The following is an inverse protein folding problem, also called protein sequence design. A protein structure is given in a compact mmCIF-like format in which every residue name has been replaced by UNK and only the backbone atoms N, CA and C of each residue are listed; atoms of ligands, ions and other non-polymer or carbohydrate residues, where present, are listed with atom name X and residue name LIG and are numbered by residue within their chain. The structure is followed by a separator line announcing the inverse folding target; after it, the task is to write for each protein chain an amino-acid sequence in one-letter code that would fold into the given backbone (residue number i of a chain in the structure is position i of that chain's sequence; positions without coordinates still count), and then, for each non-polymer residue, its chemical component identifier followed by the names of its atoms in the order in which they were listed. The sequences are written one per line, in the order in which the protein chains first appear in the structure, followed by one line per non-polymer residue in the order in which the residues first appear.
data_IF_264290738185
#
_entry.id   IF_264290738185
#
_cell.length_a   1.000
_cell.length_b   1.000
_cell.length_c   1.000
_cell.angle_alpha   90.00
_cell.angle_beta   90.00
_cell.angle_gamma   90.00
#
_symmetry.space_group_name_H-M   'P 1'
#
loop_
_entity.id
_entity.type
_entity.pdbx_description
1 polymer ?
#
# COMPACT_ATOMS: atom_id res chain seq x y z
N UNK A 1 12.83 11.29 1.61
CA UNK A 1 12.68 9.87 0.36
C UNK A 1 12.95 10.43 -0.90
N UNK A 2 13.61 9.90 -1.79
CA UNK A 2 13.95 10.27 -3.17
C UNK A 2 12.95 9.28 -3.55
N UNK A 3 12.55 9.61 -4.90
CA UNK A 3 11.48 8.86 -5.51
C UNK A 3 11.91 7.31 -5.77
N UNK A 4 13.54 7.10 -6.46
CA UNK A 4 14.15 5.87 -6.35
C UNK A 4 13.78 4.72 -4.57
N UNK A 5 14.38 5.38 -3.62
CA UNK A 5 14.15 4.90 -2.40
C UNK A 5 13.06 4.40 -2.23
N UNK A 6 11.66 5.50 -2.85
CA UNK A 6 10.23 5.22 -2.60
C UNK A 6 9.93 4.11 -3.43
N UNK A 7 10.24 4.06 -4.56
CA UNK A 7 9.91 2.95 -5.27
C UNK A 7 10.59 1.51 -4.88
N UNK A 8 11.82 1.37 -4.64
CA UNK A 8 12.36 0.38 -4.10
C UNK A 8 11.55 -0.27 -2.55
N UNK A 9 11.15 1.01 -1.84
CA UNK A 9 10.53 0.60 -0.76
C UNK A 9 8.61 0.43 -0.57
N UNK A 10 8.47 0.00 -1.76
CA UNK A 10 7.19 -0.36 -2.44
C UNK A 10 6.86 -1.19 -2.24
N UNK A 11 5.62 -1.99 -1.88
CA UNK A 11 5.58 -3.45 -1.66
C UNK A 11 3.81 -3.24 -2.17
N UNK A 12 3.68 -4.77 -2.95
CA UNK A 12 2.00 -5.27 -4.11
C UNK A 12 1.33 -5.41 -2.47
N UNK A 13 -0.07 -4.52 -2.78
CA UNK A 13 -1.22 -5.10 -1.95
C UNK A 13 -1.46 -6.15 -3.25
N UNK A 14 -1.36 -7.67 -2.20
CA UNK A 14 -2.22 -9.18 -2.76
C UNK A 14 -3.33 -9.39 -2.10
N UNK A 15 -4.32 -10.36 -2.97
CA UNK A 15 -5.15 -10.95 -2.05
C UNK A 15 -4.69 -12.54 -2.48
N UNK A 16 -5.37 -13.39 -2.35
CA UNK A 16 -5.12 -15.04 -2.69
C UNK A 16 -4.71 -14.89 -4.27
N UNK A 17 -5.83 -14.61 -4.77
CA UNK A 17 -5.77 -14.47 -6.28
C UNK A 17 -4.96 -13.28 -7.30
N UNK A 18 -4.99 -12.24 -6.47
CA UNK A 18 -4.45 -10.74 -7.42
C UNK A 18 -4.14 -9.98 -7.04
N UNK A 19 -3.10 -9.03 -7.32
CA UNK A 19 -2.80 -8.40 -6.58
C UNK A 19 -3.31 -6.57 -7.43
N UNK A 20 -4.15 -6.25 -6.23
CA UNK A 20 -5.21 -5.24 -6.30
C UNK A 20 -4.67 -3.59 -5.84
N UNK A 21 -3.05 -3.63 -5.83
CA UNK A 21 -2.50 -2.31 -5.34
C UNK A 21 -1.33 -2.28 -4.72
N UNK A 22 -0.42 -1.36 -4.46
CA UNK A 22 0.75 -1.62 -3.46
C UNK A 22 0.59 -0.48 -2.39
N UNK A 23 1.63 -0.17 -1.57
CA UNK A 23 1.53 0.10 -0.11
C UNK A 23 3.08 0.62 0.07
N UNK A 24 3.13 1.63 0.45
CA UNK A 24 4.71 2.05 1.18
C UNK A 24 4.21 2.44 3.12
N UNK A 25 5.24 1.84 3.44
CA UNK A 25 5.42 1.71 5.28
C UNK A 25 5.34 3.57 5.42
N UNK A 26 5.24 3.87 6.31
CA UNK A 26 4.88 5.51 6.90
C UNK A 26 3.74 6.33 6.02
N UNK A 27 3.85 7.30 6.54
CA UNK A 27 3.50 8.79 5.73
C UNK A 27 4.46 9.32 5.10
N UNK A 28 4.48 9.47 3.33
CA UNK A 28 5.38 10.13 3.36
C UNK A 28 4.20 11.44 2.19
N UNK A 29 5.40 12.59 1.31
CA UNK A 29 4.76 13.36 0.41
C UNK A 29 3.15 12.55 -0.35
N UNK A 30 2.11 12.67 -0.36
CA UNK A 30 1.43 12.25 -1.35
C UNK A 30 1.28 12.75 -2.80
N UNK A 31 1.71 13.68 -3.20
CA UNK A 31 2.12 13.95 -4.40
C UNK A 31 2.92 12.81 -4.94
N UNK A 32 4.15 12.98 -4.33
CA UNK A 32 5.13 11.87 -4.85
C UNK A 32 5.04 10.36 -4.94
N UNK A 33 4.15 9.82 -3.72
CA UNK A 33 3.42 8.55 -3.39
C UNK A 33 2.64 8.49 -4.63
N UNK A 34 2.18 9.28 -4.86
CA UNK A 34 1.18 9.29 -6.04
C UNK A 34 1.81 8.82 -7.42
N UNK A 35 2.51 9.94 -7.49
CA UNK A 35 3.85 9.72 -8.82
C UNK A 35 4.10 8.13 -9.00
N UNK A 36 5.08 7.95 -8.04
CA UNK A 36 5.72 6.53 -7.67
C UNK A 36 5.15 5.69 -7.52
N UNK A 37 3.66 5.44 -6.71
CA UNK A 37 3.06 4.41 -6.84
C UNK A 37 2.37 4.33 -8.54
N UNK A 38 1.89 5.03 -9.11
CA UNK A 38 1.14 5.06 -10.53
C UNK A 38 2.35 4.48 -11.57
N UNK A 39 3.59 4.91 -11.31
CA UNK A 39 4.70 4.51 -12.46
C UNK A 39 4.81 2.62 -11.72
N UNK A 40 4.69 2.20 -10.61
CA UNK A 40 5.44 1.15 -9.95
C UNK A 40 4.09 0.15 -10.24
N UNK A 41 3.09 0.94 -10.21
CA UNK A 41 1.38 -0.30 -10.94
C UNK A 41 1.38 -0.69 -12.10
N UNK A 42 2.04 0.49 -12.61
CA UNK A 42 1.79 0.40 -14.59
C UNK A 42 2.80 -0.25 -14.92
N UNK A 43 4.27 -0.09 -14.73
CA UNK A 43 5.14 -1.34 -15.05
C UNK A 43 5.35 -2.70 -14.50
N UNK A 44 4.85 -2.93 -13.05
CA UNK A 44 5.03 -4.33 -12.52
C UNK A 44 3.49 -4.89 -12.98
N UNK A 45 2.80 -4.42 -12.81
CA UNK A 45 1.14 -5.20 -12.98
C UNK A 45 0.37 -4.31 -14.21
N UNK A 46 0.91 -4.03 -15.59
CA UNK A 46 0.17 -2.87 -16.37
C UNK A 46 -0.99 -2.67 -15.91
N UNK A 47 -1.31 -2.14 -15.11
CA UNK A 47 -2.30 -1.49 -14.37
C UNK A 47 -2.56 -0.08 -14.86
N UNK A 48 -3.49 0.53 -15.46
CA UNK A 48 -3.91 1.86 -15.91
C UNK A 48 -4.79 2.71 -15.48
N UNK A 49 -5.83 1.93 -14.42
CA UNK A 49 -6.79 2.16 -13.58
C UNK A 49 -6.73 2.25 -12.73
N UNK A 50 -6.45 3.61 -11.72
CA UNK A 50 -6.12 3.41 -10.02
C UNK A 50 -7.07 4.37 -9.42
N UNK A 51 -7.52 3.71 -8.00
CA UNK A 51 -8.58 4.05 -7.30
C UNK A 51 -7.86 5.29 -6.78
N UNK A 52 -8.01 6.36 -5.74
CA UNK A 52 -7.55 7.38 -4.53
C UNK A 52 -6.35 6.80 -3.57
N UNK A 53 -5.36 7.35 -3.46
CA UNK A 53 -3.91 7.04 -2.77
C UNK A 53 -5.07 7.48 -1.46
N UNK A 54 -4.72 6.53 -0.52
CA UNK A 54 -5.20 6.61 1.17
C UNK A 54 -3.88 6.38 2.06
N UNK A 55 -4.01 7.32 3.32
CA UNK A 55 -3.28 7.43 4.11
C UNK A 55 -3.99 6.88 5.54
N UNK A 56 -3.19 6.07 6.07
CA UNK A 56 -3.62 5.45 7.20
C UNK A 56 -3.06 4.15 8.10
N UNK A 57 -2.93 3.01 8.56
CA UNK A 57 -2.64 2.64 9.24
C UNK A 57 -2.82 0.89 8.99
N UNK A 58 -1.83 0.06 8.70
CA UNK A 58 -1.68 -1.32 9.04
C UNK A 58 -1.75 -1.90 10.38
N UNK A 59 -2.73 -2.41 10.83
CA UNK A 59 -2.60 -3.79 11.85
C UNK A 59 -2.50 -5.08 10.89
N UNK A 60 -1.51 -5.57 11.34
CA UNK A 60 -1.24 -7.44 11.36
C UNK A 60 -2.15 -7.58 12.80
N UNK A 61 -3.28 -8.32 11.99
CA UNK A 61 -4.23 -9.33 12.50
C UNK A 61 -4.05 -10.81 12.41
N UNK A 62 -3.71 -11.05 13.71
CA UNK A 62 -3.52 -12.50 13.80
C UNK A 62 -4.87 -13.15 13.77
N UNK A 63 -4.77 -14.34 13.28
CA UNK A 63 -5.87 -15.15 13.17
C UNK A 63 -5.75 -16.70 13.46
N UNK A 64 -6.56 -17.10 14.50
CA UNK A 64 -6.27 -18.68 15.09
C UNK A 64 -6.23 -19.62 13.96
N UNK A 65 -6.57 -18.95 12.84
CA UNK A 65 -6.26 -20.38 11.54
C UNK A 65 -5.92 -19.36 10.25
N UNK A 66 -5.04 -19.87 9.80
CA UNK A 66 -4.76 -19.10 8.41
C UNK A 66 -3.40 -18.17 8.69
N UNK A 67 -2.88 -17.26 7.17
CA UNK A 67 -2.26 -16.09 7.51
C UNK A 67 -2.76 -15.30 7.96
N UNK A 68 -1.56 -14.35 9.11
CA UNK A 68 -2.25 -12.82 9.37
C UNK A 68 -2.45 -11.70 8.15
N UNK A 69 -3.98 -11.05 8.88
CA UNK A 69 -4.37 -10.71 7.68
C UNK A 69 -3.73 -9.27 7.91
N UNK A 70 -3.25 -8.00 6.61
CA UNK A 70 -3.50 -7.30 6.58
C UNK A 70 -4.63 -6.08 6.63
N UNK A 71 -5.19 -5.66 8.07
CA UNK A 71 -6.28 -4.48 8.26
C UNK A 71 -6.19 -2.90 8.46
N UNK A 72 -6.05 -2.79 7.21
CA UNK A 72 -6.37 -0.66 6.79
C UNK A 72 -7.42 -0.29 7.55
N UNK A 73 -6.97 0.59 8.28
CA UNK A 73 -7.45 1.52 9.62
C UNK A 73 -7.17 2.91 9.06
N UNK A 74 -8.08 4.13 8.93
CA UNK A 74 -7.63 5.66 8.95
C UNK A 74 -7.53 6.00 10.18
N UNK A 75 -7.99 5.20 11.30
CA UNK A 75 -7.43 5.75 12.73
C UNK A 75 -6.18 4.93 13.03
N UNK A 76 -5.40 5.58 13.90
CA UNK A 76 -4.32 4.87 15.18
C UNK A 76 -4.79 3.56 15.64
N UNK A 77 -4.28 2.60 15.87
CA UNK A 77 -5.04 1.69 16.40
C UNK A 77 -3.46 0.80 17.02
N UNK A 78 -3.53 0.52 18.77
CA UNK A 78 -2.47 0.49 19.53
C UNK A 78 -1.84 -1.21 18.49
N UNK A 79 -0.28 -0.68 18.18
CA UNK A 79 0.65 -1.45 17.30
C UNK A 79 0.19 -1.44 15.50
N UNK A 80 -0.72 -0.82 15.43
CA UNK A 80 -0.61 -0.28 13.98
C UNK A 80 0.68 0.48 13.39
N UNK A 81 1.01 -0.07 12.06
CA UNK A 81 1.86 1.05 11.38
C UNK A 81 1.45 1.98 10.67
N UNK A 82 1.60 3.69 10.71
CA UNK A 82 1.12 4.23 9.41
C UNK A 82 1.68 3.60 8.24
N UNK A 83 1.38 3.62 6.90
CA UNK A 83 1.19 3.49 5.65
C UNK A 83 0.48 4.70 4.43
N UNK A 84 0.69 4.90 3.18
CA UNK A 84 0.23 5.12 2.27
C UNK A 84 -0.07 3.87 1.33
N UNK A 85 -1.29 4.00 0.91
CA UNK A 85 -2.01 2.65 -0.17
C UNK A 85 -2.46 3.38 -1.40
N UNK A 86 -2.07 2.91 -2.48
CA UNK A 86 -2.82 2.77 -3.77
C UNK A 86 -3.81 1.60 -4.63
N UNK A 87 -4.73 1.58 -4.71
CA UNK A 87 -5.52 0.34 -5.13
C UNK A 87 -5.76 0.60 -6.63
N UNK A 88 -5.60 -0.43 -7.04
CA UNK A 88 -5.85 -0.68 -9.19
C UNK A 88 -7.84 -0.38 -8.73
N UNK A 89 -8.21 -0.41 -9.50
CA UNK A 89 -9.62 -0.19 -10.15
C UNK A 89 -10.17 -1.63 -10.43
#
# INVERSE_FOLDING_TARGET
MTDDEMYRNMHFLRNEDETFGCYIKEHHDMEQFKRVAAEFLKTECGASNYREVRQGYYKVVPRTYGSPILHFSTEKKRGSKPIMEMQCL
#
